data_IF_141360736890
#
_entry.id   IF_141360736890
#
_cell.length_a   1.000
_cell.length_b   1.000
_cell.length_c   1.000
_cell.angle_alpha   90.00
_cell.angle_beta   90.00
_cell.angle_gamma   90.00
#
_symmetry.space_group_name_H-M   'P 1'
#
loop_
_entity.id
_entity.type
_entity.pdbx_description
1 polymer ?
#
# COMPACT_ATOMS: atom_id res chain seq x y z
N UNK A 1 16.61 -12.57 4.82
CA UNK A 1 17.92 -12.26 3.67
C UNK A 1 17.45 -12.44 2.17
N UNK A 2 16.54 -11.60 1.87
CA UNK A 2 15.86 -11.57 0.78
C UNK A 2 16.21 -10.52 -0.21
N UNK A 3 16.82 -9.26 1.03
CA UNK A 3 17.49 -7.80 0.72
C UNK A 3 19.07 -7.90 -0.19
N UNK A 4 19.65 -7.50 -0.81
CA UNK A 4 21.30 -7.42 -1.47
C UNK A 4 21.79 -6.23 -0.34
N UNK A 5 22.89 -6.09 -0.41
CA UNK A 5 23.57 -5.11 0.30
C UNK A 5 23.24 -3.81 0.03
N UNK A 6 23.39 -3.02 1.22
CA UNK A 6 22.74 -1.43 0.78
C UNK A 6 21.48 -1.69 0.71
N UNK A 7 20.47 -2.62 0.40
CA UNK A 7 18.92 -2.38 0.12
C UNK A 7 18.43 -2.11 1.47
N UNK A 8 16.97 -1.96 0.86
CA UNK A 8 15.76 -1.05 1.29
C UNK A 8 14.48 -2.05 1.68
N UNK A 9 14.75 -2.17 3.37
CA UNK A 9 12.86 -2.79 3.05
C UNK A 9 12.18 -1.51 3.67
N UNK A 10 11.31 -1.51 3.28
CA UNK A 10 10.12 -0.48 3.27
C UNK A 10 8.52 -0.88 4.20
N UNK A 11 8.36 -0.85 5.35
CA UNK A 11 7.20 -1.19 6.07
C UNK A 11 5.97 0.04 5.84
N UNK A 12 5.17 -0.04 5.41
CA UNK A 12 4.05 0.44 5.28
C UNK A 12 2.56 0.33 5.69
N UNK A 13 2.24 -1.08 6.71
CA UNK A 13 1.35 -1.22 7.44
C UNK A 13 1.22 -1.96 8.56
N UNK A 14 -0.01 -2.46 9.10
CA UNK A 14 0.00 -3.29 10.30
C UNK A 14 -1.31 -3.89 9.96
N UNK A 15 -1.20 -4.56 8.71
CA UNK A 15 -2.53 -5.53 8.71
C UNK A 15 -3.03 -6.72 9.72
N UNK A 16 -1.90 -6.80 10.27
CA UNK A 16 -1.87 -8.25 11.14
C UNK A 16 -1.39 -7.92 12.33
N UNK A 17 -1.18 -6.58 12.79
CA UNK A 17 -1.16 -5.99 13.96
C UNK A 17 0.23 -5.17 13.98
N UNK A 18 0.61 -4.59 15.40
CA UNK A 18 1.89 -3.60 15.22
C UNK A 18 3.39 -4.50 14.75
N UNK A 19 4.05 -4.21 13.95
CA UNK A 19 5.45 -4.57 13.51
C UNK A 19 5.92 -4.68 15.03
N UNK A 20 7.22 -5.82 15.41
CA UNK A 20 7.73 -5.61 16.56
C UNK A 20 8.81 -5.56 16.22
N UNK A 21 9.39 -4.56 17.74
CA UNK A 21 10.49 -3.80 17.50
C UNK A 21 11.88 -4.43 17.20
N UNK A 22 12.67 -3.86 16.20
CA UNK A 22 14.05 -4.18 15.17
C UNK A 22 15.09 -4.02 15.89
N UNK A 23 15.62 -5.03 15.98
CA UNK A 23 17.57 -4.83 16.25
C UNK A 23 17.77 -4.00 15.19
N UNK A 24 18.31 -3.01 15.47
CA UNK A 24 19.30 -2.25 14.39
C UNK A 24 20.61 -2.90 14.25
N UNK A 25 21.04 -3.70 14.80
CA UNK A 25 22.60 -4.26 14.93
C UNK A 25 22.21 -5.18 13.31
N UNK A 26 21.40 -6.01 13.85
CA UNK A 26 20.64 -6.46 12.35
C UNK A 26 20.92 -6.11 10.93
N UNK A 27 20.73 -4.94 10.85
CA UNK A 27 21.10 -3.99 9.84
C UNK A 27 22.31 -4.08 9.05
N UNK A 28 22.96 -3.63 9.94
CA UNK A 28 24.74 -4.04 9.90
C UNK A 28 25.43 -5.33 9.58
N UNK A 29 24.90 -6.51 9.85
CA UNK A 29 24.92 -7.97 9.90
C UNK A 29 24.81 -7.81 8.95
N UNK A 30 23.58 -7.89 8.04
CA UNK A 30 23.03 -8.05 6.85
C UNK A 30 23.54 -7.33 5.67
N UNK A 31 24.45 -6.67 5.97
CA UNK A 31 25.04 -5.52 5.02
C UNK A 31 24.45 -4.59 4.80
N UNK A 32 24.23 -3.68 5.99
CA UNK A 32 24.26 -2.06 5.82
C UNK A 32 23.30 -2.33 5.10
N UNK A 33 21.96 -2.46 5.77
CA UNK A 33 20.97 -2.30 5.28
C UNK A 33 19.70 -1.20 6.11
N UNK A 34 18.79 -0.40 4.46
CA UNK A 34 17.90 0.26 5.21
C UNK A 34 16.52 -0.04 5.17
N UNK A 35 16.11 0.39 6.53
CA UNK A 35 14.87 0.58 6.80
C UNK A 35 13.95 1.51 7.25
N UNK A 36 12.42 1.97 6.58
CA UNK A 36 11.58 3.08 6.12
C UNK A 36 10.49 2.58 6.48
N UNK A 37 9.70 3.95 6.99
CA UNK A 37 8.02 3.50 7.26
C UNK A 37 7.54 4.85 6.27
N UNK A 38 6.85 5.21 5.89
CA UNK A 38 6.31 6.14 4.77
C UNK A 38 5.26 6.29 5.29
N UNK A 39 4.86 7.80 5.62
CA UNK A 39 3.73 8.08 5.72
C UNK A 39 2.63 8.75 4.67
N UNK A 40 1.48 8.74 4.24
CA UNK A 40 1.02 9.06 2.88
C UNK A 40 0.89 10.74 3.15
N UNK A 41 0.50 10.95 4.17
CA UNK A 41 -0.02 12.52 4.42
C UNK A 41 1.48 13.52 4.68
N UNK A 42 2.98 12.84 5.22
CA UNK A 42 3.74 13.45 4.43
C UNK A 42 4.16 13.65 3.03
N UNK A 43 3.73 12.85 2.56
CA UNK A 43 3.94 12.59 0.74
C UNK A 43 2.97 14.07 -0.01
N UNK A 44 2.12 13.82 0.89
CA UNK A 44 1.22 15.19 0.25
C UNK A 44 0.26 15.61 0.94
N UNK A 45 1.12 16.31 2.48
CA UNK A 45 0.96 17.20 3.04
C UNK A 45 0.98 18.83 2.04
N UNK A 46 1.53 18.91 0.60
CA UNK A 46 1.03 20.13 0.16
C UNK A 46 0.36 19.96 -0.92
N UNK A 47 -0.64 20.73 -1.44
CA UNK A 47 -1.57 20.49 -2.41
C UNK A 47 -0.95 20.04 -4.12
N UNK A 48 0.19 21.04 -4.50
CA UNK A 48 1.00 20.66 -5.58
C UNK A 48 1.48 19.12 -5.25
N UNK A 49 2.14 18.76 -4.80
CA UNK A 49 2.43 17.40 -4.35
C UNK A 49 1.44 15.88 -5.00
N UNK A 50 0.56 16.21 -3.82
CA UNK A 50 -0.85 15.73 -4.33
C UNK A 50 -1.40 15.69 -5.74
N UNK A 51 -1.37 16.64 -6.24
CA UNK A 51 -1.74 16.87 -7.17
C UNK A 51 -0.95 16.01 -8.06
N UNK A 52 0.58 16.63 -8.07
CA UNK A 52 1.67 15.67 -8.77
C UNK A 52 1.37 14.15 -8.75
N UNK A 53 1.23 13.81 -7.89
CA UNK A 53 1.45 12.72 -7.44
C UNK A 53 -0.19 11.72 -8.00
N UNK A 54 -1.15 12.18 -8.13
CA UNK A 54 -2.22 12.25 -8.53
C UNK A 54 -2.31 11.95 -10.43
N UNK A 55 -1.54 12.82 -10.66
CA UNK A 55 -1.33 12.76 -11.92
C UNK A 55 -0.74 11.74 -12.39
N UNK A 56 0.57 11.58 -11.71
CA UNK A 56 1.44 10.59 -12.54
C UNK A 56 0.79 9.01 -12.24
N UNK A 57 -0.11 8.93 -11.36
CA UNK A 57 -1.13 7.50 -10.97
C UNK A 57 -2.41 7.39 -11.95
N UNK A 58 -2.66 8.58 -12.23
CA UNK A 58 -3.85 8.59 -13.58
C UNK A 58 -3.27 8.50 -14.81
N UNK A 59 -2.08 8.57 -15.42
CA UNK A 59 -1.21 8.33 -16.51
C UNK A 59 -0.81 7.09 -16.80
N UNK A 60 -0.15 6.31 -15.95
CA UNK A 60 -0.35 5.12 -15.89
C UNK A 60 -1.00 4.17 -15.90
N UNK A 61 -1.97 4.17 -15.04
CA UNK A 61 -3.27 3.81 -15.31
C UNK A 61 -3.96 3.93 -16.45
N UNK A 62 -4.01 4.95 -17.16
CA UNK A 62 -4.45 5.56 -18.12
C UNK A 62 -3.99 4.86 -19.47
N UNK A 63 -2.38 5.12 -19.59
CA UNK A 63 -1.45 4.11 -20.55
C UNK A 63 -1.63 2.44 -20.61
N UNK A 64 -2.77 2.41 -19.42
CA UNK A 64 -2.49 0.83 -19.71
C UNK A 64 -1.13 -0.07 -18.45
N UNK A 65 -0.34 0.66 -18.48
CA UNK A 65 1.11 0.28 -17.71
C UNK A 65 0.72 -0.36 -16.30
N UNK A 66 -0.22 0.45 -15.68
CA UNK A 66 -0.46 -0.55 -14.64
C UNK A 66 -2.09 -0.97 -14.50
N UNK A 67 -2.65 -1.97 -14.68
CA UNK A 67 -3.97 -2.73 -14.62
C UNK A 67 -4.20 -2.29 -12.83
N UNK A 68 -5.15 -1.94 -12.91
CA UNK A 68 -6.10 -2.12 -11.81
C UNK A 68 -7.23 -3.49 -11.88
N UNK A 69 -7.24 -4.40 -10.89
CA UNK A 69 -7.88 -5.67 -11.52
C UNK A 69 -8.91 -5.53 -10.57
N UNK A 70 -9.95 -5.77 -10.80
CA UNK A 70 -11.55 -5.09 -9.87
C UNK A 70 -12.09 -6.45 -9.98
N UNK A 71 -12.47 -7.40 -8.78
CA UNK A 71 -12.84 -8.04 -8.71
C UNK A 71 -14.45 -8.35 -8.56
N UNK A 72 -14.70 -7.83 -7.47
CA UNK A 72 -15.98 -7.18 -6.70
C UNK A 72 -16.53 -6.08 -6.93
N UNK A 73 -17.92 -5.60 -7.25
CA UNK A 73 -18.59 -5.14 -7.23
C UNK A 73 -19.64 -4.95 -6.38
N UNK A 74 -20.03 -3.70 -5.30
CA UNK A 74 -21.39 -4.03 -4.85
C UNK A 74 -21.73 -3.02 -4.70
N UNK A 75 -23.30 -2.66 -4.57
CA UNK A 75 -24.01 -1.83 -4.50
C UNK A 75 -23.17 -0.50 -3.12
N UNK A 76 -23.68 0.69 -3.46
CA UNK A 76 -23.06 1.90 -1.92
C UNK A 76 -24.09 0.94 -0.90
N UNK A 77 -25.07 0.86 -0.90
CA UNK A 77 -25.90 0.60 0.22
C UNK A 77 -25.69 -0.39 0.81
N UNK A 78 -24.84 -1.69 0.20
CA UNK A 78 -24.09 -2.90 0.89
C UNK A 78 -22.66 -2.79 1.38
N UNK A 79 -22.10 -1.41 1.77
CA UNK A 79 -21.05 -1.34 2.24
C UNK A 79 -20.83 -2.57 3.39
N UNK A 80 -21.73 -2.35 4.28
CA UNK A 80 -21.08 -3.20 5.06
C UNK A 80 -21.09 -4.73 4.91
N UNK A 81 -21.69 -5.01 3.49
CA UNK A 81 -21.61 -6.36 3.28
C UNK A 81 -19.85 -6.42 2.49
N UNK A 82 -19.53 -5.59 2.27
CA UNK A 82 -18.70 -5.43 1.42
C UNK A 82 -17.35 -5.10 2.57
N UNK A 83 -17.36 -4.57 3.63
CA UNK A 83 -16.39 -4.87 4.56
C UNK A 83 -16.49 -6.04 5.04
N UNK A 84 -17.47 -6.90 5.51
CA UNK A 84 -17.68 -7.72 6.20
C UNK A 84 -16.73 -8.96 5.29
N UNK A 85 -17.20 -9.11 3.76
CA UNK A 85 -16.37 -9.88 3.09
C UNK A 85 -14.53 -9.34 2.92
N UNK A 86 -14.46 -8.37 3.06
CA UNK A 86 -12.74 -7.97 2.97
C UNK A 86 -12.04 -8.44 4.03
N UNK A 87 -12.65 -8.67 5.18
CA UNK A 87 -12.33 -8.79 6.75
C UNK A 87 -12.40 -10.37 6.53
N UNK A 88 -13.44 -11.15 6.20
CA UNK A 88 -13.37 -12.37 5.94
C UNK A 88 -12.20 -13.08 4.68
N UNK A 89 -11.32 -12.43 4.15
CA UNK A 89 -10.60 -12.54 3.12
C UNK A 89 -11.43 -13.47 2.11
N UNK A 90 -12.55 -12.65 1.88
CA UNK A 90 -13.27 -13.35 0.40
C UNK A 90 -13.21 -12.62 -0.85
N UNK A 91 -12.31 -11.72 -0.67
CA UNK A 91 -12.15 -10.96 -1.72
C UNK A 91 -10.68 -10.55 -2.19
N UNK A 92 -10.65 -10.53 -3.75
CA UNK A 92 -9.43 -10.91 -4.20
C UNK A 92 -9.41 -9.29 -5.16
N UNK A 93 -8.39 -8.31 -5.16
CA UNK A 93 -8.37 -7.41 -6.13
C UNK A 93 -8.87 -6.35 -5.28
N UNK A 94 -9.25 -5.27 -6.14
CA UNK A 94 -9.75 -4.05 -6.01
C UNK A 94 -11.51 -4.47 -6.07
N UNK A 95 -12.18 -3.49 -4.37
CA UNK A 95 -13.55 -3.90 -5.05
C UNK A 95 -14.29 -2.40 -4.71
N UNK A 96 -14.74 -2.13 -5.21
CA UNK A 96 -16.00 -0.82 -6.02
C UNK A 96 -16.95 -1.12 -5.28
N UNK A 97 -17.14 0.02 -4.53
CA UNK A 97 -18.80 0.68 -4.42
C UNK A 97 -19.33 1.42 -4.92
N UNK A 98 -20.98 1.10 -5.74
CA UNK A 98 -21.46 1.86 -6.60
C UNK A 98 -22.40 2.44 -5.79
N UNK A 99 -22.57 4.08 -6.41
CA UNK A 99 -23.74 4.85 -5.80
C UNK A 99 -25.00 4.01 -6.22
#
# INVERSE_FOLDING_TARGET
DCLRPMGMMVTYGNASGPVPPLDLLLLSQKGSLFVTRPTLMNYTAKREDLVALGAELFDVVASGQVKIEVHQTYALSEAAQAHRDLEARKTTGSTILLP
#
